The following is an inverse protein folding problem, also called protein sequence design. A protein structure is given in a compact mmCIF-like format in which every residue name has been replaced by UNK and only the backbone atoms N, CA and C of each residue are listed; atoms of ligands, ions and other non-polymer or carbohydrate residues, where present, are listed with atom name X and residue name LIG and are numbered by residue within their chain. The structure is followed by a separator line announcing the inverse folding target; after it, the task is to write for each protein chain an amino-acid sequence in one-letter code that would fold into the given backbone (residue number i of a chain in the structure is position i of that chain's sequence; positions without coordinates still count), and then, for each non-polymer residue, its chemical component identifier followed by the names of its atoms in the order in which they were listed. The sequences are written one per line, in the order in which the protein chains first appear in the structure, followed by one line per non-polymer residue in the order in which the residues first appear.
data_IF_550831976375
#
_entry.id   IF_550831976375
#
_cell.length_a   1.000
_cell.length_b   1.000
_cell.length_c   1.000
_cell.angle_alpha   90.00
_cell.angle_beta   90.00
_cell.angle_gamma   90.00
#
_symmetry.space_group_name_H-M   'P 1'
#
loop_
_entity.id
_entity.type
_entity.pdbx_description
1 polymer ?
#
# COMPACT_ATOMS: atom_id res chain seq x y z
N UNK A 1 19.60 -11.76 -44.79
CA UNK A 1 20.24 -12.63 -43.24
C UNK A 1 20.20 -11.38 -42.15
N UNK A 2 20.82 -10.10 -41.90
CA UNK A 2 21.04 -9.66 -41.21
C UNK A 2 19.39 -9.80 -40.23
N UNK A 3 18.83 -9.01 -40.69
CA UNK A 3 16.77 -8.87 -40.46
C UNK A 3 17.06 -9.98 -39.71
N UNK A 4 17.08 -11.27 -40.01
CA UNK A 4 16.32 -12.48 -39.27
C UNK A 4 17.21 -12.58 -38.20
N UNK A 5 18.33 -12.56 -38.33
CA UNK A 5 18.83 -12.35 -36.78
C UNK A 5 19.18 -11.51 -36.04
N UNK A 6 18.53 -10.33 -36.43
CA UNK A 6 18.02 -8.85 -35.13
C UNK A 6 16.60 -9.25 -34.99
N UNK A 7 15.64 -9.56 -35.70
CA UNK A 7 14.63 -9.92 -35.83
C UNK A 7 14.26 -11.40 -34.16
N UNK A 8 15.06 -12.24 -34.93
CA UNK A 8 14.87 -13.69 -33.79
C UNK A 8 15.81 -12.89 -32.14
N UNK A 9 16.58 -12.44 -32.32
CA UNK A 9 17.11 -11.39 -31.12
C UNK A 9 16.44 -10.65 -30.59
N UNK A 10 15.63 -9.92 -31.24
CA UNK A 10 14.40 -9.30 -30.67
C UNK A 10 13.36 -10.03 -29.87
N UNK A 11 12.72 -11.12 -30.08
CA UNK A 11 12.16 -11.65 -29.85
C UNK A 11 12.63 -12.81 -28.40
N UNK A 12 13.76 -13.62 -28.90
CA UNK A 12 14.41 -14.55 -28.09
C UNK A 12 15.77 -14.26 -28.08
N UNK A 13 16.46 -12.78 -27.26
CA UNK A 13 18.00 -12.86 -26.66
C UNK A 13 18.92 -14.23 -26.57
N UNK A 14 18.25 -15.03 -26.02
CA UNK A 14 18.53 -16.73 -25.50
C UNK A 14 18.60 -18.06 -26.50
N UNK A 15 18.45 -17.40 -27.70
CA UNK A 15 18.15 -18.38 -29.16
C UNK A 15 19.29 -18.98 -29.20
N UNK A 16 19.64 -21.02 -28.91
CA UNK A 16 20.61 -21.23 -28.92
C UNK A 16 21.12 -21.04 -31.01
N UNK A 17 22.23 -21.16 -31.04
CA UNK A 17 22.95 -21.27 -32.36
C UNK A 17 23.21 -19.37 -32.86
N UNK A 18 22.68 -18.75 -32.18
CA UNK A 18 23.14 -16.89 -32.45
C UNK A 18 23.97 -16.41 -32.11
N UNK A 19 25.09 -15.89 -32.18
CA UNK A 19 25.95 -14.90 -31.71
C UNK A 19 25.58 -14.05 -31.48
N UNK A 20 26.23 -13.35 -30.05
CA UNK A 20 26.28 -12.48 -29.42
C UNK A 20 26.56 -11.51 -29.94
N UNK A 21 25.67 -10.18 -30.40
CA UNK A 21 25.96 -8.94 -31.24
C UNK A 21 27.78 -8.57 -30.49
N UNK A 22 28.67 -8.12 -31.05
CA UNK A 22 30.04 -7.90 -31.12
C UNK A 22 29.94 -6.50 -30.36
N UNK A 23 30.93 -6.58 -29.08
CA UNK A 23 30.69 -5.96 -27.92
C UNK A 23 30.00 -5.71 -26.85
N UNK A 24 29.51 -6.29 -27.02
CA UNK A 24 28.00 -6.66 -25.82
C UNK A 24 28.46 -8.31 -25.22
N UNK A 25 29.00 -7.74 -23.98
CA UNK A 25 28.96 -8.87 -22.72
C UNK A 25 27.64 -9.50 -22.34
N UNK A 26 26.53 -8.64 -22.52
CA UNK A 26 25.63 -9.59 -21.95
C UNK A 26 24.24 -9.48 -23.14
N UNK A 27 23.93 -10.78 -23.56
CA UNK A 27 22.88 -10.95 -24.17
C UNK A 27 21.77 -10.07 -24.45
N UNK A 28 21.12 -9.65 -25.62
CA UNK A 28 19.94 -8.13 -25.74
C UNK A 28 18.48 -9.14 -24.96
N UNK A 29 18.25 -8.15 -23.84
CA UNK A 29 16.72 -8.93 -23.16
C UNK A 29 15.85 -9.28 -24.01
N UNK A 30 15.55 -10.24 -24.47
CA UNK A 30 14.42 -10.13 -25.69
C UNK A 30 12.94 -10.08 -24.58
N UNK A 31 11.95 -9.99 -25.84
CA UNK A 31 10.62 -10.12 -25.43
C UNK A 31 10.40 -11.15 -24.16
N UNK A 32 10.54 -12.39 -24.80
CA UNK A 32 10.46 -13.54 -23.97
C UNK A 32 11.17 -13.97 -22.68
N UNK A 33 12.26 -13.49 -22.75
CA UNK A 33 13.33 -13.09 -21.23
C UNK A 33 12.69 -11.70 -20.53
N UNK A 34 11.74 -10.83 -21.14
CA UNK A 34 11.06 -9.93 -20.58
C UNK A 34 10.04 -11.11 -19.51
N UNK A 35 9.25 -11.58 -20.20
CA UNK A 35 7.77 -12.28 -19.82
C UNK A 35 8.09 -13.37 -18.75
N UNK A 36 8.75 -14.11 -18.89
CA UNK A 36 9.48 -15.72 -18.51
C UNK A 36 10.32 -15.23 -16.88
N UNK A 37 10.14 -15.87 -16.01
CA UNK A 37 11.12 -16.43 -15.32
C UNK A 37 10.84 -15.52 -13.81
N UNK A 38 11.39 -15.51 -12.66
CA UNK A 38 11.11 -15.08 -11.34
C UNK A 38 11.00 -13.46 -11.59
N UNK A 39 11.68 -12.91 -11.96
CA UNK A 39 11.38 -11.21 -11.84
C UNK A 39 10.93 -10.63 -13.32
N UNK A 40 10.17 -12.06 -14.15
CA UNK A 40 9.79 -11.65 -15.40
C UNK A 40 8.17 -11.25 -15.68
N UNK A 41 7.39 -10.26 -16.17
CA UNK A 41 6.08 -9.70 -16.20
C UNK A 41 5.05 -10.49 -15.53
N UNK A 42 5.11 -12.25 -15.90
CA UNK A 42 3.98 -12.80 -15.66
C UNK A 42 3.92 -13.24 -13.89
N UNK A 43 5.13 -13.60 -13.81
CA UNK A 43 5.40 -13.80 -12.10
C UNK A 43 5.70 -12.39 -11.75
N UNK A 44 6.52 -11.44 -11.83
CA UNK A 44 6.31 -10.42 -10.97
C UNK A 44 5.20 -9.32 -10.86
N UNK A 45 4.75 -9.39 -11.91
CA UNK A 45 3.70 -7.81 -12.39
C UNK A 45 2.27 -8.30 -11.95
N UNK A 46 1.71 -9.80 -12.46
CA UNK A 46 0.40 -10.46 -12.64
C UNK A 46 0.41 -11.25 -11.39
N UNK A 47 1.18 -12.27 -10.97
CA UNK A 47 0.85 -12.61 -9.60
C UNK A 47 1.62 -12.18 -8.68
N UNK A 48 2.62 -11.31 -8.60
CA UNK A 48 2.93 -10.81 -6.80
C UNK A 48 3.39 -9.00 -7.62
N UNK A 49 2.06 -8.52 -7.55
CA UNK A 49 2.70 -6.88 -7.63
C UNK A 49 2.98 -6.41 -5.92
N UNK A 50 3.57 -5.49 -6.57
CA UNK A 50 3.38 -4.55 -5.12
C UNK A 50 2.18 -3.86 -5.02
N UNK A 51 1.63 -3.53 -3.73
CA UNK A 51 0.67 -3.31 -3.56
C UNK A 51 0.75 -1.70 -2.31
N UNK A 52 0.13 -0.82 -3.09
CA UNK A 52 -0.33 -0.10 -1.62
C UNK A 52 -1.00 -0.14 -0.86
N UNK A 53 -0.40 1.05 -0.06
CA UNK A 53 -1.60 0.97 1.50
C UNK A 53 -0.94 -0.30 2.02
N UNK A 54 0.06 -0.72 2.40
CA UNK A 54 1.18 -1.46 3.15
C UNK A 54 1.91 -1.09 4.08
N UNK A 55 2.02 -1.71 4.83
CA UNK A 55 3.10 -1.34 5.93
C UNK A 55 3.69 -3.00 6.44
N UNK A 56 5.43 -2.35 6.70
CA UNK A 56 6.17 -3.18 7.51
C UNK A 56 7.25 -2.79 8.14
N UNK A 57 7.19 -3.45 9.55
CA UNK A 57 7.89 -2.85 10.48
C UNK A 57 8.37 -4.42 11.84
N UNK A 58 9.09 -4.76 12.29
CA UNK A 58 9.73 -5.54 13.73
C UNK A 58 8.09 -5.90 14.21
N UNK A 59 8.23 -6.92 14.66
CA UNK A 59 7.00 -7.45 15.53
C UNK A 59 7.50 -7.55 17.12
N UNK A 60 6.55 -7.29 18.21
CA UNK A 60 6.88 -7.40 19.98
C UNK A 60 5.86 -7.95 20.62
N UNK A 61 5.89 -8.44 21.24
CA UNK A 61 4.55 -9.40 22.23
C UNK A 61 4.11 -8.25 22.85
N UNK A 62 2.99 -8.42 22.91
CA UNK A 62 2.01 -7.38 24.47
C UNK A 62 1.07 -8.43 24.70
N UNK A 63 0.85 -9.03 25.98
CA UNK A 63 -0.04 -9.87 26.67
C UNK A 63 -1.41 -8.64 26.92
N UNK A 64 -1.08 -7.82 27.01
CA UNK A 64 -2.82 -6.86 26.85
C UNK A 64 -3.21 -7.17 25.84
N UNK A 65 -2.80 -6.86 24.58
CA UNK A 65 -3.51 -6.85 23.91
C UNK A 65 -4.74 -8.30 23.30
N UNK A 66 -6.09 -8.10 22.95
CA UNK A 66 -6.71 -9.19 22.30
C UNK A 66 -6.15 -9.61 21.67
N UNK A 67 -6.48 -11.07 21.32
CA UNK A 67 -6.39 -11.91 20.29
C UNK A 67 -6.83 -11.29 19.11
N UNK A 68 -7.72 -10.92 18.80
CA UNK A 68 -8.26 -10.15 17.75
C UNK A 68 -7.57 -8.84 17.01
N UNK A 69 -6.76 -8.29 18.26
CA UNK A 69 -5.83 -6.67 18.08
C UNK A 69 -4.68 -7.06 17.69
N UNK A 70 -4.16 -5.69 16.89
CA UNK A 70 -2.68 -5.64 16.71
C UNK A 70 -2.19 -4.23 17.03
N UNK A 71 -0.77 -4.40 17.67
CA UNK A 71 -0.64 -2.51 17.99
C UNK A 71 0.02 -2.22 16.92
N UNK A 72 -0.71 -0.97 16.28
CA UNK A 72 -0.07 -0.15 15.25
C UNK A 72 0.70 0.78 15.24
N UNK A 73 2.03 1.03 15.14
CA UNK A 73 2.52 2.67 15.88
C UNK A 73 1.54 3.56 15.06
N UNK A 74 1.24 4.71 15.71
CA UNK A 74 1.26 6.11 15.23
C UNK A 74 1.50 6.60 14.22
N UNK A 75 3.10 6.77 14.14
CA UNK A 75 3.76 6.55 12.75
C UNK A 75 3.31 5.95 11.37
N UNK A 76 2.89 4.40 11.76
CA UNK A 76 2.18 3.61 10.89
C UNK A 76 0.60 4.42 10.58
N UNK A 77 0.22 4.28 11.28
CA UNK A 77 -1.03 4.70 11.56
C UNK A 77 -1.63 6.23 10.63
N UNK A 78 -0.91 7.40 10.90
CA UNK A 78 -0.82 8.65 10.12
C UNK A 78 -0.58 8.56 8.58
N UNK A 79 0.37 7.60 7.97
CA UNK A 79 0.85 7.32 6.65
C UNK A 79 -0.26 6.51 5.94
N UNK A 80 -1.33 5.41 6.89
CA UNK A 80 -1.87 4.94 6.51
C UNK A 80 -3.38 5.46 5.94
N UNK A 81 -3.66 5.61 4.94
CA UNK A 81 -5.29 6.27 4.99
C UNK A 81 -6.38 5.14 4.56
N UNK A 82 -7.32 5.59 5.19
CA UNK A 82 -8.66 4.69 4.68
C UNK A 82 -9.18 5.89 3.97
N UNK A 83 -10.40 5.91 2.63
CA UNK A 83 -11.30 6.33 1.93
C UNK A 83 -12.23 5.90 2.34
N UNK A 84 -12.59 7.66 3.11
CA UNK A 84 -13.97 7.13 4.19
C UNK A 84 -15.30 8.54 2.97
N UNK A 85 -16.18 7.43 3.04
CA UNK A 85 -17.36 8.70 2.19
C UNK A 85 -18.07 9.65 2.69
N UNK A 86 -18.23 10.89 2.72
CA UNK A 86 -18.86 11.64 4.01
C UNK A 86 -20.37 11.49 3.40
N UNK A 87 -20.94 11.63 4.74
CA UNK A 87 -22.39 10.97 5.04
C UNK A 87 -22.95 12.05 5.94
N UNK A 88 -24.38 12.14 5.93
CA UNK A 88 -24.91 13.31 7.20
C UNK A 88 -24.34 12.62 8.68
N UNK A 89 -24.38 11.11 8.67
CA UNK A 89 -24.05 10.48 9.95
C UNK A 89 -22.52 10.65 10.57
N UNK A 90 -21.38 10.99 9.56
CA UNK A 90 -19.93 10.93 9.75
C UNK A 90 -19.48 11.99 9.35
N UNK A 91 -20.17 13.49 9.20
CA UNK A 91 -19.66 14.82 8.39
C UNK A 91 -19.40 15.25 9.61
N UNK A 92 -19.83 15.41 10.86
CA UNK A 92 -18.99 16.09 11.93
C UNK A 92 -18.10 15.54 12.79
N UNK A 93 -17.89 14.07 12.42
CA UNK A 93 -16.68 12.94 13.00
C UNK A 93 -15.54 13.73 12.13
N UNK A 94 -15.26 13.25 10.51
CA UNK A 94 -14.84 14.00 9.83
C UNK A 94 -14.18 15.54 9.42
N UNK A 95 -15.08 16.03 9.45
CA UNK A 95 -14.53 17.56 10.02
C UNK A 95 -13.79 17.90 10.85
N UNK A 96 -14.20 17.09 12.27
CA UNK A 96 -12.93 17.24 12.78
C UNK A 96 -11.43 16.57 12.53
N UNK A 97 -11.64 15.08 11.78
CA UNK A 97 -10.30 15.13 11.37
C UNK A 97 -9.31 15.49 10.22
N UNK A 98 -10.50 16.33 9.33
CA UNK A 98 -9.73 17.72 8.38
C UNK A 98 -9.35 18.53 9.62
N UNK A 99 -9.92 19.16 10.20
CA UNK A 99 -9.22 20.38 11.40
C UNK A 99 -7.64 19.99 11.86
N UNK A 100 -7.40 18.37 12.64
CA UNK A 100 -6.72 18.37 12.99
C UNK A 100 -5.74 17.71 11.64
N UNK A 101 -6.02 17.83 10.79
CA UNK A 101 -4.83 17.72 9.71
C UNK A 101 -4.06 16.44 9.60
N UNK A 102 -2.85 16.70 8.96
CA UNK A 102 -2.01 15.56 8.46
C UNK A 102 -0.88 15.15 9.67
N UNK A 103 -0.49 15.87 10.62
CA UNK A 103 0.19 15.90 11.44
C UNK A 103 -0.01 15.57 12.83
N UNK A 104 -1.11 15.52 13.38
CA UNK A 104 -1.83 14.89 14.57
C UNK A 104 -3.09 13.92 14.29
N UNK A 105 -2.53 12.98 15.18
CA UNK A 105 -4.02 11.61 14.82
C UNK A 105 -4.67 11.51 16.31
N UNK A 106 -6.32 11.52 16.02
CA UNK A 106 -6.15 11.03 14.80
C UNK A 106 -6.71 12.36 13.68
N UNK A 107 -6.58 12.46 12.50
CA UNK A 107 -6.69 12.97 11.30
C UNK A 107 -6.88 12.95 9.78
N UNK A 108 -6.21 13.70 9.00
CA UNK A 108 -6.24 13.19 7.61
C UNK A 108 -5.77 13.78 6.37
N UNK A 109 -5.28 12.99 5.80
CA UNK A 109 -4.01 13.35 4.40
C UNK A 109 -4.93 14.27 3.30
N UNK A 110 -5.95 13.68 2.42
CA UNK A 110 -6.34 13.84 1.32
C UNK A 110 -8.04 13.97 1.15
N UNK A 111 -8.43 15.02 0.66
CA UNK A 111 -9.75 15.11 0.80
C UNK A 111 -10.15 15.03 -1.05
N UNK A 112 -10.62 14.46 -1.05
CA UNK A 112 -11.58 13.83 -2.77
C UNK A 112 -12.62 14.45 -3.55
N UNK A 113 -12.79 15.39 -3.79
CA UNK A 113 -13.95 16.08 -4.13
C UNK A 113 -14.78 15.62 -5.28
N UNK A 114 -15.86 15.53 -5.51
CA UNK A 114 -17.15 14.81 -6.85
C UNK A 114 -16.06 15.22 -8.13
N UNK A 115 -15.31 16.15 -8.33
CA UNK A 115 -14.81 16.60 -9.46
C UNK A 115 -13.67 15.51 -9.76
N UNK A 116 -13.24 14.36 -8.96
CA UNK A 116 -12.03 13.87 -8.94
C UNK A 116 -10.62 14.99 -8.77
N UNK A 117 -11.20 15.81 -8.44
CA UNK A 117 -9.78 16.73 -7.79
C UNK A 117 -9.17 15.84 -6.17
N UNK A 118 -8.40 15.68 -5.94
CA UNK A 118 -7.26 15.94 -4.66
C UNK A 118 -6.51 16.51 -4.08
N UNK A 119 -7.15 17.41 -3.32
CA UNK A 119 -6.92 18.39 -2.15
C UNK A 119 -6.16 17.73 -0.92
N UNK A 120 -4.77 18.07 -0.74
CA UNK A 120 -3.82 17.77 0.64
C UNK A 120 -3.79 18.40 1.55
N UNK A 121 -4.10 18.37 2.52
CA UNK A 121 -3.89 18.82 3.69
C UNK A 121 -2.76 19.95 4.19
N UNK A 122 -1.71 18.81 4.12
CA UNK A 122 -0.58 19.59 4.52
C UNK A 122 -0.75 20.89 4.31
N UNK A 123 -0.93 21.51 3.25
CA UNK A 123 -0.97 22.87 2.84
C UNK A 123 -2.59 23.25 2.88
N UNK A 124 -2.91 25.00 3.31
CA UNK A 124 -3.65 26.08 3.29
C UNK A 124 -4.60 25.93 4.56
N UNK A 125 -5.76 26.46 4.44
CA UNK A 125 -6.55 26.76 6.00
C UNK A 125 -7.57 25.67 5.50
N UNK A 126 -7.66 24.93 7.16
CA UNK A 126 -7.97 23.62 7.39
C UNK A 126 -9.74 23.74 7.79
N UNK A 127 -9.71 25.00 8.13
CA UNK A 127 -10.82 25.32 8.73
C UNK A 127 -12.00 25.23 7.68
N UNK A 128 -11.30 26.24 6.93
CA UNK A 128 -12.42 26.62 5.53
C UNK A 128 -12.33 25.29 4.63
N UNK A 129 -11.46 24.50 4.59
CA UNK A 129 -11.96 23.21 3.92
C UNK A 129 -12.79 22.27 4.88
N UNK A 130 -12.96 21.86 5.83
CA UNK A 130 -13.47 21.58 6.91
C UNK A 130 -15.13 22.07 6.65
N UNK A 131 -15.08 23.33 6.59
CA UNK A 131 -16.72 23.68 6.17
C UNK A 131 -17.06 23.74 5.32
N UNK A 132 -16.35 23.74 3.85
CA UNK A 132 -16.59 22.91 2.36
C UNK A 132 -17.20 21.65 2.19
N UNK A 133 -16.96 20.91 3.33
CA UNK A 133 -17.15 19.49 3.07
C UNK A 133 -18.64 19.23 2.52
N UNK A 134 -19.11 18.78 1.69
CA UNK A 134 -20.41 18.04 1.34
C UNK A 134 -20.37 16.75 1.35
N UNK A 135 -21.27 16.06 1.52
CA UNK A 135 -22.30 14.70 1.33
C UNK A 135 -21.43 14.46 -0.14
N UNK A 136 -21.07 13.21 0.12
CA UNK A 136 -20.45 12.73 -1.32
C UNK A 136 -19.29 12.78 -1.59
N UNK A 137 -18.63 13.47 -0.87
CA UNK A 137 -17.16 14.00 -1.30
C UNK A 137 -16.43 12.73 -0.48
N UNK A 138 -15.09 12.56 -0.49
CA UNK A 138 -14.11 11.74 0.07
C UNK A 138 -13.13 11.63 0.72
N UNK A 139 -12.91 11.81 2.71
CA UNK A 139 -11.85 11.96 3.21
C UNK A 139 -10.95 10.78 3.37
N UNK A 140 -10.19 10.66 3.21
CA UNK A 140 -8.43 10.12 3.31
C UNK A 140 -8.47 10.56 4.48
N UNK A 141 -8.67 9.66 5.83
CA UNK A 141 -8.35 9.90 7.11
C UNK A 141 -7.34 8.60 7.24
N UNK A 142 -7.14 9.00 8.64
CA UNK A 142 -5.88 8.22 8.85
C UNK A 142 -6.78 6.69 9.89
N UNK A 143 -5.73 5.61 9.73
CA UNK A 143 -5.90 4.75 10.04
C UNK A 143 -6.61 4.79 11.59
N UNK A 144 -7.39 4.55 12.52
CA UNK A 144 -8.46 4.37 13.69
C UNK A 144 -8.06 2.94 14.38
N UNK A 145 -8.53 3.43 15.85
CA UNK A 145 -8.27 2.24 16.27
C UNK A 145 -9.70 1.27 15.84
N UNK A 146 -9.82 -0.37 16.02
CA UNK A 146 -11.06 -0.89 15.32
C UNK A 146 -11.16 -0.82 14.04
N UNK A 147 -10.59 -0.06 13.33
CA UNK A 147 -10.53 -0.87 12.09
C UNK A 147 -9.91 -1.95 11.49
N UNK A 148 -10.09 -2.51 10.63
CA UNK A 148 -9.98 -3.84 10.31
C UNK A 148 -8.71 -3.91 8.97
N UNK A 149 -7.53 -4.94 9.65
CA UNK A 149 -5.95 -4.78 8.66
C UNK A 149 -6.11 -6.22 8.67
N UNK A 150 -5.76 -6.94 7.39
CA UNK A 150 -5.02 -8.05 6.89
C UNK A 150 -3.72 -7.57 7.56
N UNK A 151 -3.08 -8.69 8.36
CA UNK A 151 -2.01 -8.87 8.97
C UNK A 151 -1.72 -9.91 8.11
N UNK A 152 0.28 -10.41 7.82
CA UNK A 152 0.73 -11.70 7.35
C UNK A 152 1.94 -11.79 7.61
N UNK A 153 2.87 -12.80 7.62
CA UNK A 153 3.82 -12.89 8.05
C UNK A 153 4.43 -14.44 6.90
N UNK A 154 5.77 -13.95 6.40
CA UNK A 154 5.92 -14.37 5.28
C UNK A 154 7.08 -15.21 5.89
N UNK A 155 6.97 -16.62 5.14
CA UNK A 155 6.28 -17.32 4.08
C UNK A 155 4.82 -17.74 4.49
N UNK A 156 4.16 -17.14 3.60
CA UNK A 156 2.63 -17.47 3.80
C UNK A 156 2.09 -18.68 3.21
N UNK A 157 2.97 -20.09 3.95
CA UNK A 157 2.10 -21.43 3.43
C UNK A 157 0.65 -22.12 3.65
N UNK A 158 0.29 -21.34 4.76
CA UNK A 158 -1.13 -21.97 5.43
C UNK A 158 -2.09 -20.85 5.38
N UNK A 159 -2.92 -20.73 4.42
CA UNK A 159 -4.13 -20.09 5.35
C UNK A 159 -4.39 -19.03 6.59
N UNK A 160 -4.07 -19.51 7.38
CA UNK A 160 -3.49 -18.70 8.90
C UNK A 160 -2.26 -18.12 8.89
N UNK A 161 -1.73 -18.11 7.85
CA UNK A 161 -0.33 -17.40 7.42
C UNK A 161 -0.99 -15.74 7.39
N UNK A 162 -2.14 -15.58 6.82
CA UNK A 162 -3.07 -14.33 6.91
C UNK A 162 -4.05 -13.92 7.41
N UNK A 163 -4.44 -13.51 8.19
CA UNK A 163 -5.76 -12.87 9.03
C UNK A 163 -5.96 -11.92 9.49
N UNK A 164 -7.19 -11.45 9.58
CA UNK A 164 -7.83 -10.14 9.48
C UNK A 164 -7.55 -9.71 11.35
N UNK A 165 -6.96 -8.44 11.75
CA UNK A 165 -6.83 -8.12 13.23
C UNK A 165 -7.68 -6.78 13.09
N UNK A 166 -8.40 -6.17 14.44
CA UNK A 166 -8.17 -5.02 14.76
C UNK A 166 -7.16 -4.20 14.87
N UNK A 167 -7.23 -3.05 14.25
CA UNK A 167 -6.11 -1.82 14.85
C UNK A 167 -5.98 -1.52 16.16
N UNK A 168 -5.61 -1.63 16.81
CA UNK A 168 -5.10 -0.46 18.16
C UNK A 168 -3.62 0.53 18.17
N UNK A 169 -4.01 1.97 18.29
CA UNK A 169 -2.94 2.52 17.59
C UNK A 169 -2.06 2.30 18.78
N UNK A 170 -0.78 2.59 18.82
CA UNK A 170 -0.12 2.80 20.04
C UNK A 170 1.07 3.73 19.83
N UNK A 171 2.13 4.72 20.48
CA UNK A 171 3.23 5.67 20.50
C UNK A 171 4.46 4.90 19.94
N UNK A 172 4.44 3.36 20.27
CA UNK A 172 6.07 2.55 20.04
C UNK A 172 5.84 2.69 18.28
N UNK A 173 7.13 1.82 18.03
CA UNK A 173 7.43 1.88 16.47
C UNK A 173 7.38 -0.17 16.29
N UNK A 174 7.17 -0.47 17.03
CA UNK A 174 6.70 -1.73 16.59
C UNK A 174 5.49 -2.63 16.45
N UNK A 175 4.89 -3.31 15.55
CA UNK A 175 4.17 -4.31 15.70
C UNK A 175 4.18 -5.20 16.58
N UNK A 176 2.70 -4.80 17.47
CA UNK A 176 2.42 -5.63 18.84
C UNK A 176 1.43 -7.01 18.66
N UNK A 177 1.06 -8.14 19.21
CA UNK A 177 -0.04 -8.96 19.39
C UNK A 177 0.22 -9.60 20.54
N UNK A 178 -0.36 -9.99 20.56
CA UNK A 178 -0.70 -11.06 21.78
C UNK A 178 0.11 -12.30 21.26
N UNK A 179 0.51 -12.74 22.70
CA UNK A 179 1.55 -14.05 22.72
C UNK A 179 0.33 -15.50 21.82
N UNK A 180 -0.44 -15.52 22.65
CA UNK A 180 -1.64 -16.94 22.05
C UNK A 180 -1.72 -16.58 20.25
N UNK A 181 -1.70 -15.84 19.74
CA UNK A 181 -1.67 -15.59 18.36
C UNK A 181 -0.62 -16.31 16.91
#
# INVERSE_FOLDING_TARGET
YFLQVQVAQYLNGEMPGLSKPIGEKQPIRGLCQRLKGKSGRFRGNLSGKRVDFSGRTVISPDPNLRIDQVGVPQRVAMTMTFPERVSRYNIDFLRKLVVNGPHTHPGANYIRTSGNFVKSLHYGDRADIATKLEIGDVVERHMIDGDVVLFNRQPSLHKLSIMSHRVKVMPWRTFRFNECV
#
